data_IF_804855248622
#
_entry.id   IF_804855248622
#
_cell.length_a   1.000
_cell.length_b   1.000
_cell.length_c   1.000
_cell.angle_alpha   90.00
_cell.angle_beta   90.00
_cell.angle_gamma   90.00
#
_symmetry.space_group_name_H-M   'P 1'
#
loop_
_entity.id
_entity.type
_entity.pdbx_description
1 polymer ?
#
# COMPACT_ATOMS: atom_id res chain seq x y z
N UNK A 1 -13.92 10.64 33.19
CA UNK A 1 -14.09 11.09 32.02
C UNK A 1 -12.79 10.69 31.13
N UNK A 2 -13.02 9.89 29.88
CA UNK A 2 -12.00 9.38 29.13
C UNK A 2 -10.95 8.70 29.20
N UNK A 3 -10.46 7.84 30.07
CA UNK A 3 -9.16 6.45 29.82
C UNK A 3 -9.24 6.68 28.46
N UNK A 4 -7.93 7.22 27.77
CA UNK A 4 -7.33 7.12 26.41
C UNK A 4 -5.85 6.43 26.87
N UNK A 5 -6.54 4.91 27.08
CA UNK A 5 -5.71 3.91 26.91
C UNK A 5 -6.48 3.03 25.73
N UNK A 6 -5.95 2.99 24.98
CA UNK A 6 -5.62 1.66 23.77
C UNK A 6 -5.14 1.64 22.83
N UNK A 7 -3.70 1.04 22.79
CA UNK A 7 -3.41 0.35 21.93
C UNK A 7 -3.21 0.87 20.23
N UNK A 8 -1.78 1.71 20.51
CA UNK A 8 -0.57 1.73 19.44
C UNK A 8 0.04 0.27 19.56
N UNK A 9 -0.63 -0.77 19.01
CA UNK A 9 -0.24 -1.87 18.59
C UNK A 9 -0.83 -2.98 18.10
N UNK A 10 -0.83 -3.69 16.84
CA UNK A 10 -1.36 -4.90 15.83
C UNK A 10 -2.61 -4.57 15.38
N UNK A 11 -2.52 -3.28 14.60
CA UNK A 11 -4.22 -3.29 13.86
C UNK A 11 -4.30 -4.28 12.58
N UNK A 12 -5.47 -5.16 12.61
CA UNK A 12 -5.14 -6.20 11.34
C UNK A 12 -5.01 -6.09 10.13
N UNK A 13 -4.51 -6.50 9.15
CA UNK A 13 -4.33 -6.31 7.97
C UNK A 13 -5.47 -5.71 7.16
N UNK A 14 -6.67 -6.28 7.32
CA UNK A 14 -7.70 -5.89 6.68
C UNK A 14 -8.33 -4.69 6.57
N UNK A 15 -8.04 -3.75 8.40
CA UNK A 15 -8.44 -2.65 8.87
C UNK A 15 -7.78 -1.85 8.31
N UNK A 16 -6.22 -1.83 8.26
CA UNK A 16 -5.11 -1.29 7.59
C UNK A 16 -4.91 -0.81 6.43
N UNK A 17 -5.96 -1.50 5.69
CA UNK A 17 -6.27 -1.32 3.76
C UNK A 17 -7.45 -0.78 4.28
N UNK A 18 -8.51 -1.01 4.56
CA UNK A 18 -10.08 -0.68 4.72
C UNK A 18 -9.48 0.82 5.12
N UNK A 19 -8.76 1.38 6.44
CA UNK A 19 -8.35 3.12 6.66
C UNK A 19 -7.48 3.69 5.57
N UNK A 20 -6.45 3.28 4.42
CA UNK A 20 -6.15 3.46 3.86
C UNK A 20 -7.00 3.84 2.67
N UNK A 21 -7.70 3.34 2.25
CA UNK A 21 -8.69 3.19 0.95
C UNK A 21 -9.76 4.41 1.54
N UNK A 22 -10.06 4.69 2.69
CA UNK A 22 -10.88 6.00 3.06
C UNK A 22 -10.51 7.22 2.35
N UNK A 23 -9.14 7.62 1.61
CA UNK A 23 -8.84 8.36 0.98
C UNK A 23 -9.46 8.65 -0.72
N UNK A 24 -10.06 7.71 -0.73
CA UNK A 24 -10.74 7.59 -2.18
C UNK A 24 -12.24 7.15 -1.55
N UNK A 25 -12.89 7.02 -0.44
CA UNK A 25 -14.03 6.95 -0.17
C UNK A 25 -14.48 5.51 0.66
N UNK A 26 -15.62 5.36 0.97
CA UNK A 26 -15.86 4.34 1.28
C UNK A 26 -16.16 2.98 0.50
N UNK A 27 -15.18 2.16 0.49
CA UNK A 27 -15.31 0.71 -0.12
C UNK A 27 -15.86 -0.35 0.81
N UNK A 28 -16.93 -1.41 0.10
CA UNK A 28 -17.47 -2.72 0.96
C UNK A 28 -15.73 -3.49 0.87
N UNK A 29 -16.44 -3.86 1.97
CA UNK A 29 -15.62 -5.63 2.41
C UNK A 29 -16.18 -6.52 1.76
N UNK A 30 -15.75 -7.49 1.23
CA UNK A 30 -15.77 -8.52 0.49
C UNK A 30 -15.12 -9.72 0.78
N UNK A 31 -16.12 -10.78 1.28
CA UNK A 31 -15.77 -11.64 1.54
C UNK A 31 -14.86 -13.39 0.50
N UNK A 32 -13.98 -13.41 -0.10
CA UNK A 32 -13.73 -14.51 -0.82
C UNK A 32 -14.15 -15.45 -0.48
N UNK A 33 -14.15 -16.32 -1.58
CA UNK A 33 -14.05 -17.72 -1.58
C UNK A 33 -13.83 -18.66 -0.82
N UNK A 34 -11.77 -17.94 -0.37
CA UNK A 34 -11.20 -18.90 0.46
C UNK A 34 -11.56 -18.13 2.45
N UNK A 35 -12.10 -17.39 2.43
CA UNK A 35 -12.75 -16.94 3.84
C UNK A 35 -12.34 -15.80 4.07
N UNK A 36 -11.42 -15.08 3.41
CA UNK A 36 -10.61 -14.09 3.82
C UNK A 36 -11.57 -12.80 3.01
N UNK A 37 -11.14 -12.05 3.93
CA UNK A 37 -12.40 -10.20 3.85
C UNK A 37 -11.25 -9.54 3.34
N UNK A 38 -11.55 -8.68 2.02
CA UNK A 38 -10.86 -7.92 1.42
C UNK A 38 -11.32 -6.88 1.14
N UNK A 39 -11.13 -4.96 1.19
CA UNK A 39 -11.57 -4.31 1.10
C UNK A 39 -11.55 -3.98 -0.35
N UNK A 40 -12.08 -3.38 -1.43
CA UNK A 40 -12.95 -3.15 -2.77
C UNK A 40 -12.15 -1.95 -3.34
N UNK A 41 -11.28 -1.30 -2.45
CA UNK A 41 -10.70 -0.26 -2.76
C UNK A 41 -9.27 -0.18 -3.18
N UNK A 42 -8.45 -1.41 -2.49
CA UNK A 42 -6.95 -1.09 -2.54
C UNK A 42 -6.38 -1.44 -3.98
N UNK A 43 -6.54 -1.84 -4.69
CA UNK A 43 -5.50 -1.58 -5.82
C UNK A 43 -5.90 0.34 -6.61
N UNK A 44 -6.91 0.55 -6.25
CA UNK A 44 -7.48 1.79 -6.72
C UNK A 44 -6.45 3.23 -5.89
N UNK A 45 -6.58 2.84 -4.42
CA UNK A 45 -5.46 3.66 -3.75
C UNK A 45 -4.02 3.41 -3.61
N UNK A 46 -3.84 2.29 -3.81
CA UNK A 46 -2.42 2.04 -4.23
C UNK A 46 -2.08 2.76 -5.41
N UNK A 47 -2.92 2.70 -6.37
CA UNK A 47 -2.77 3.28 -8.08
C UNK A 47 -2.30 4.80 -7.41
N UNK A 48 -3.52 5.51 -6.94
CA UNK A 48 -3.14 7.06 -6.21
C UNK A 48 -1.81 7.23 -5.53
N UNK A 49 -1.72 6.42 -4.92
CA UNK A 49 -0.93 6.90 -3.55
C UNK A 49 0.62 6.45 -4.34
N UNK A 50 0.78 5.46 -5.25
CA UNK A 50 1.97 5.49 -6.40
C UNK A 50 2.14 7.34 -7.12
N UNK A 51 0.87 7.56 -7.59
CA UNK A 51 1.11 8.60 -8.17
C UNK A 51 1.29 9.74 -7.72
N UNK A 52 0.80 10.09 -6.51
CA UNK A 52 1.35 11.25 -5.23
C UNK A 52 2.80 10.95 -4.59
N UNK A 53 3.16 9.57 -4.71
CA UNK A 53 4.53 9.56 -4.38
C UNK A 53 5.67 10.06 -5.51
N UNK A 54 5.15 9.54 -6.80
CA UNK A 54 6.06 9.80 -7.76
C UNK A 54 6.27 11.18 -7.72
N UNK A 55 5.29 11.71 -7.75
CA UNK A 55 4.73 13.33 -7.95
C UNK A 55 5.88 14.27 -6.94
N UNK A 56 5.39 13.98 -5.63
CA UNK A 56 6.36 14.62 -4.91
C UNK A 56 8.57 14.32 -4.83
N UNK A 57 8.47 13.19 -5.54
CA UNK A 57 9.70 12.81 -5.85
C UNK A 57 10.59 13.75 -6.68
N UNK A 58 9.39 14.10 -7.60
CA UNK A 58 9.67 14.83 -8.96
C UNK A 58 9.74 16.52 -8.59
N UNK A 59 9.21 16.73 -7.55
CA UNK A 59 9.38 18.28 -6.87
C UNK A 59 10.74 18.49 -6.08
N UNK A 60 11.85 18.92 -6.83
CA UNK A 60 12.80 19.54 -6.05
C UNK A 60 13.27 20.05 -5.02
N UNK A 61 12.47 19.65 -3.89
CA UNK A 61 12.70 20.43 -2.63
C UNK A 61 12.77 19.75 -1.51
N UNK A 62 13.69 19.01 -1.56
CA UNK A 62 13.91 17.89 -0.24
C UNK A 62 14.44 18.43 1.00
N UNK A 63 14.59 19.98 1.13
CA UNK A 63 14.87 20.31 2.31
C UNK A 63 13.69 20.50 3.22
N UNK A 64 12.33 20.20 2.76
CA UNK A 64 11.04 20.73 3.93
C UNK A 64 10.96 19.36 4.63
N UNK A 65 11.19 19.34 5.95
CA UNK A 65 10.77 17.95 6.89
C UNK A 65 9.41 17.54 6.71
N UNK A 66 8.20 18.10 6.09
CA UNK A 66 6.88 18.18 5.63
C UNK A 66 6.98 17.02 4.86
N UNK A 67 7.55 17.09 3.32
CA UNK A 67 8.30 16.10 2.20
C UNK A 67 8.54 15.19 2.52
N UNK A 68 9.40 15.08 3.41
CA UNK A 68 9.83 13.71 3.74
C UNK A 68 8.97 13.16 4.82
N UNK A 69 8.36 13.41 6.00
CA UNK A 69 7.55 12.54 6.56
C UNK A 69 6.47 11.79 5.46
N UNK A 70 6.24 12.81 4.58
CA UNK A 70 5.27 12.32 3.64
C UNK A 70 5.35 11.36 2.43
N UNK A 71 6.59 11.77 2.16
CA UNK A 71 7.09 10.20 1.69
C UNK A 71 7.66 8.63 2.17
N UNK A 72 7.52 8.87 3.85
CA UNK A 72 7.71 7.81 4.20
C UNK A 72 6.10 7.56 4.40
N UNK A 73 5.22 7.59 4.81
CA UNK A 73 3.75 7.68 4.86
C UNK A 73 3.29 7.14 3.62
N UNK A 74 3.93 7.73 2.20
CA UNK A 74 3.20 6.95 0.99
C UNK A 74 4.10 5.74 1.18
N UNK A 75 5.06 5.79 1.78
CA UNK A 75 6.05 4.31 1.24
C UNK A 75 5.20 3.12 1.81
N UNK A 76 4.57 3.24 3.17
CA UNK A 76 4.33 2.87 4.03
C UNK A 76 3.05 2.17 3.47
N UNK A 77 2.30 3.04 3.00
CA UNK A 77 0.69 2.60 2.48
C UNK A 77 1.25 1.70 0.81
N UNK A 78 2.10 2.39 0.71
CA UNK A 78 2.34 1.66 -0.59
C UNK A 78 2.83 -0.14 -0.46
N UNK A 79 3.43 -0.18 0.74
CA UNK A 79 4.01 -1.74 1.22
C UNK A 79 2.39 -2.56 1.37
N UNK A 80 1.72 -1.74 1.98
CA UNK A 80 0.72 -2.58 3.04
C UNK A 80 0.21 -3.41 1.59
N UNK A 81 -0.29 -2.84 0.88
CA UNK A 81 -1.23 -3.62 0.11
C UNK A 81 -0.27 -4.87 -0.90
N UNK A 82 0.78 -5.20 -0.79
CA UNK A 82 1.89 -5.63 -1.40
C UNK A 82 1.08 -7.30 -1.05
N UNK A 83 1.52 -7.79 0.21
CA UNK A 83 0.87 -9.58 0.44
C UNK A 83 -0.55 -9.57 0.07
N UNK A 84 -1.61 -8.77 0.18
CA UNK A 84 -2.55 -9.02 -0.58
C UNK A 84 -2.73 -9.20 -1.88
N UNK A 85 -2.00 -8.54 -2.67
CA UNK A 85 -1.59 -8.17 -4.36
C UNK A 85 -0.95 -9.76 -4.31
N UNK A 86 -0.24 -10.36 -3.46
CA UNK A 86 0.43 -12.04 -4.01
C UNK A 86 -0.59 -13.05 -4.14
N UNK A 87 -1.49 -13.09 -2.58
CA UNK A 87 -2.42 -13.60 -2.53
C UNK A 87 -3.40 -13.78 -3.36
N UNK A 88 -3.56 -12.82 -4.37
CA UNK A 88 -4.78 -12.74 -5.07
C UNK A 88 -4.24 -13.23 -6.77
N UNK A 89 -2.72 -13.29 -6.48
CA UNK A 89 -1.84 -14.20 -8.25
C UNK A 89 -1.83 -12.77 -8.86
N UNK A 90 -1.91 -11.39 -7.79
CA UNK A 90 -1.63 -9.82 -9.26
C UNK A 90 -0.31 -10.13 -10.00
N UNK A 91 0.53 -10.61 -8.97
CA UNK A 91 1.92 -10.90 -9.86
C UNK A 91 2.38 -12.01 -10.89
N UNK A 92 0.79 -12.53 -11.53
CA UNK A 92 0.99 -13.63 -12.13
C UNK A 92 0.46 -12.99 -13.64
N UNK A 93 0.21 -11.91 -13.19
CA UNK A 93 -0.94 -11.21 -14.66
C UNK A 93 0.59 -10.13 -15.31
N UNK A 94 0.98 -9.61 -13.71
CA UNK A 94 2.63 -8.65 -14.01
C UNK A 94 3.81 -8.63 -12.96
N UNK A 95 4.85 -9.49 -13.66
CA UNK A 95 6.01 -9.64 -12.66
C UNK A 95 6.38 -8.77 -11.86
N UNK A 96 6.59 -8.96 -11.00
CA UNK A 96 7.56 -7.84 -9.93
C UNK A 96 8.79 -7.19 -10.97
N UNK A 97 9.63 -8.02 -11.76
CA UNK A 97 10.45 -7.43 -12.71
C UNK A 97 9.82 -6.23 -13.62
N UNK A 98 8.44 -6.75 -13.73
CA UNK A 98 7.65 -5.64 -14.46
C UNK A 98 6.91 -4.44 -14.10
N UNK A 99 6.75 -4.57 -12.63
CA UNK A 99 6.40 -3.30 -12.06
C UNK A 99 7.91 -2.64 -11.84
N UNK A 100 8.85 -3.56 -11.28
CA UNK A 100 10.29 -2.84 -11.25
C UNK A 100 10.82 -1.52 -12.46
N UNK A 101 10.31 -2.26 -13.78
CA UNK A 101 10.41 -1.30 -14.62
C UNK A 101 9.78 0.01 -14.60
N UNK A 102 9.03 0.20 -14.07
CA UNK A 102 7.88 1.40 -13.41
C UNK A 102 9.09 2.68 -12.85
N UNK A 103 8.13 3.71 -12.79
CA UNK A 103 8.32 4.51 -11.55
C UNK A 103 8.64 4.42 -10.38
N UNK A 104 9.05 5.55 -9.70
CA UNK A 104 9.20 4.88 -8.04
C UNK A 104 8.57 3.99 -6.86
N UNK A 105 7.15 4.44 -7.44
CA UNK A 105 6.01 3.83 -6.42
C UNK A 105 5.93 2.62 -7.05
N UNK A 106 6.17 2.65 -8.18
CA UNK A 106 5.76 0.99 -9.29
C UNK A 106 6.89 -0.18 -8.73
N UNK A 107 8.14 0.75 -8.50
CA UNK A 107 9.23 -0.34 -7.77
C UNK A 107 9.37 -0.53 -6.67
N UNK A 108 9.02 0.12 -5.69
CA UNK A 108 8.46 0.47 -3.99
C UNK A 108 7.35 -1.35 -4.26
N UNK A 109 6.53 -0.98 -4.85
CA UNK A 109 5.64 -2.40 -4.90
C UNK A 109 6.37 -3.82 -5.47
N UNK A 110 7.62 -3.69 -6.76
CA UNK A 110 7.77 -4.84 -7.03
C UNK A 110 8.81 -5.23 -6.34
N UNK A 111 10.28 -4.30 -5.59
CA UNK A 111 10.60 -4.56 -4.54
C UNK A 111 10.18 -5.27 -3.51
N UNK A 112 9.33 -4.87 -2.54
CA UNK A 112 8.78 -5.09 -1.79
C UNK A 112 7.80 -6.32 -1.87
N UNK A 113 7.29 -7.02 -3.25
CA UNK A 113 6.62 -8.09 -3.51
C UNK A 113 8.27 -9.30 -3.90
N UNK A 114 9.01 -8.84 -4.28
CA UNK A 114 10.67 -9.52 -4.22
C UNK A 114 10.94 -10.16 -2.85
N UNK A 115 10.69 -9.12 -1.99
CA UNK A 115 11.58 -9.50 -0.69
C UNK A 115 10.24 -10.63 0.28
N UNK A 116 9.37 -10.61 -0.06
CA UNK A 116 8.16 -11.47 0.35
C UNK A 116 7.75 -12.92 -0.42
N UNK A 117 7.89 -12.22 -1.66
CA UNK A 117 8.51 -14.08 -2.84
C UNK A 117 9.32 -14.86 -2.28
N UNK A 118 9.25 -16.23 -2.31
CA UNK A 118 10.36 -16.90 -2.59
C UNK A 118 10.94 -16.75 -3.53
N UNK A 119 12.41 -17.00 -3.50
CA UNK A 119 13.69 -16.66 -4.95
C UNK A 119 13.00 -17.90 -5.72
N UNK A 120 12.93 -17.90 -6.90
CA UNK A 120 12.59 -18.89 -7.70
C UNK A 120 14.51 -19.30 -7.95
#
# INVERSE_FOLDING_TARGET
>A
MAEQGTTNMSMAPVDRLARVNQKLGNFPLVKMADGQTVPTGTVATLLFNIRAYDQLLKENTVDDISKKAELEKLEGEIKDPVPLLINLGMFELFSPDEWCAGGAGRQLVGRTAKGLMPAD
#
